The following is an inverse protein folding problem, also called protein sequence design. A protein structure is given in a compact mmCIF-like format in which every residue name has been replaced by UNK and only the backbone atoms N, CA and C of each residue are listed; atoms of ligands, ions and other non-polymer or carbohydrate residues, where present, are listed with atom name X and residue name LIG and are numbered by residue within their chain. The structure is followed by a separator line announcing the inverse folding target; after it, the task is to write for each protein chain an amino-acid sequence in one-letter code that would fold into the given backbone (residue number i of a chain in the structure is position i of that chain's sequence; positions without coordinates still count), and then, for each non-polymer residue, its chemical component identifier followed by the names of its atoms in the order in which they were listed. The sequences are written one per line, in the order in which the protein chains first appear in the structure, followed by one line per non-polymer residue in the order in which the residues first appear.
data_IF_828936296990
#
_entry.id   IF_828936296990
#
_cell.length_a   1.000
_cell.length_b   1.000
_cell.length_c   1.000
_cell.angle_alpha   90.00
_cell.angle_beta   90.00
_cell.angle_gamma   90.00
#
_symmetry.space_group_name_H-M   'P 1'
#
loop_
_entity.id
_entity.type
_entity.pdbx_description
1 polymer ?
#
# COMPACT_ATOMS: atom_id res chain seq x y z
N UNK A 1 54.58 -8.03 54.33
CA UNK A 1 54.92 -9.70 54.13
C UNK A 1 53.81 -9.86 55.63
N UNK A 2 52.51 -10.97 55.57
CA UNK A 2 51.90 -11.49 56.57
C UNK A 2 52.43 -13.03 56.27
N UNK A 3 52.94 -13.65 57.63
CA UNK A 3 53.41 -14.70 58.04
C UNK A 3 52.54 -15.96 56.95
N UNK A 4 53.35 -16.88 56.42
CA UNK A 4 53.16 -17.98 55.62
C UNK A 4 52.76 -19.08 56.74
N UNK A 5 51.92 -20.06 56.52
CA UNK A 5 52.10 -21.40 57.45
C UNK A 5 53.59 -22.02 57.75
N UNK A 6 54.69 -21.94 56.57
CA UNK A 6 55.99 -22.80 56.44
C UNK A 6 56.32 -21.50 57.17
N UNK A 7 56.57 -20.09 57.58
CA UNK A 7 57.08 -19.55 58.41
C UNK A 7 56.51 -19.87 59.75
N UNK A 8 55.52 -20.41 60.36
CA UNK A 8 55.69 -20.60 61.59
C UNK A 8 56.19 -22.15 62.13
N UNK A 9 55.72 -23.16 60.87
CA UNK A 9 56.83 -24.53 61.20
C UNK A 9 58.47 -24.11 61.49
N UNK A 10 58.82 -23.61 60.56
CA UNK A 10 60.55 -23.31 60.65
C UNK A 10 60.82 -21.60 61.96
N UNK A 11 59.57 -21.40 62.42
CA UNK A 11 60.29 -20.65 63.72
C UNK A 11 60.90 -20.86 64.96
N UNK A 12 62.33 -20.53 65.11
CA UNK A 12 62.66 -21.19 65.91
C UNK A 12 62.85 -19.63 67.05
N UNK A 13 62.38 -20.27 68.43
CA UNK A 13 62.55 -19.39 69.63
C UNK A 13 64.15 -19.66 70.52
N UNK A 14 64.41 -18.17 70.72
CA UNK A 14 65.71 -18.44 72.05
C UNK A 14 65.34 -18.92 72.84
N UNK A 15 65.72 -19.38 73.97
CA UNK A 15 65.85 -20.25 75.08
C UNK A 15 66.70 -18.84 76.51
N UNK A 16 65.07 -19.35 77.27
CA UNK A 16 65.22 -18.06 78.31
C UNK A 16 65.61 -19.04 79.83
N UNK A 17 66.28 -18.46 80.54
CA UNK A 17 65.72 -19.03 82.53
C UNK A 17 64.45 -19.19 82.86
N UNK A 18 63.74 -18.54 82.04
CA UNK A 18 61.87 -18.85 82.73
C UNK A 18 61.01 -18.13 81.36
N UNK A 19 60.98 -19.74 80.60
CA UNK A 19 60.43 -19.48 79.31
C UNK A 19 58.95 -20.60 79.47
N UNK A 20 58.16 -20.43 78.18
CA UNK A 20 57.33 -21.38 77.80
C UNK A 20 57.80 -22.64 77.64
N UNK A 21 56.58 -23.53 78.26
CA UNK A 21 57.21 -25.47 77.93
C UNK A 21 57.07 -25.47 76.12
N UNK A 22 58.42 -25.69 75.93
CA UNK A 22 58.80 -26.03 74.32
C UNK A 22 58.00 -26.49 73.40
N UNK A 23 57.27 -27.94 74.30
CA UNK A 23 56.33 -29.18 73.91
C UNK A 23 54.66 -28.41 73.37
N UNK A 24 54.22 -27.63 74.49
CA UNK A 24 53.17 -27.10 74.56
C UNK A 24 52.93 -25.87 73.30
N UNK A 25 54.31 -24.68 73.08
CA UNK A 25 54.39 -23.60 72.39
C UNK A 25 54.35 -24.89 70.95
N UNK A 26 54.89 -25.55 70.71
CA UNK A 26 55.05 -26.33 68.87
C UNK A 26 54.02 -27.17 68.58
N UNK A 27 53.06 -27.82 69.80
CA UNK A 27 51.77 -27.80 69.56
C UNK A 27 50.72 -27.36 69.12
N UNK A 28 50.93 -25.89 69.79
CA UNK A 28 50.06 -24.46 69.57
C UNK A 28 50.84 -24.17 68.08
N UNK A 29 51.76 -23.83 67.66
CA UNK A 29 52.01 -23.41 66.59
C UNK A 29 51.80 -24.24 65.72
N UNK A 30 51.75 -25.92 65.39
CA UNK A 30 51.19 -26.77 64.65
C UNK A 30 49.52 -26.14 64.48
N UNK A 31 49.21 -26.11 65.41
CA UNK A 31 47.79 -25.56 65.38
C UNK A 31 47.21 -24.41 64.51
N UNK A 32 48.66 -23.74 64.38
CA UNK A 32 48.28 -22.25 64.36
C UNK A 32 48.39 -22.15 62.93
N UNK A 33 49.58 -23.09 62.71
CA UNK A 33 50.05 -23.29 60.87
C UNK A 33 49.20 -24.36 60.21
N UNK A 34 48.41 -25.16 60.56
CA UNK A 34 47.10 -25.72 59.99
C UNK A 34 46.27 -24.36 59.89
N UNK A 35 45.56 -24.16 60.82
CA UNK A 35 44.47 -23.02 60.69
C UNK A 35 44.54 -21.95 59.73
N UNK A 36 46.08 -21.23 59.65
CA UNK A 36 46.43 -20.49 58.86
C UNK A 36 46.28 -21.17 57.31
N UNK A 37 46.87 -22.16 57.27
CA UNK A 37 46.93 -23.01 56.03
C UNK A 37 45.47 -23.00 55.63
N UNK A 38 44.62 -23.15 56.09
CA UNK A 38 43.15 -23.37 55.78
C UNK A 38 42.38 -22.03 55.96
N UNK A 39 42.57 -21.04 56.22
CA UNK A 39 42.52 -20.15 56.05
C UNK A 39 43.01 -19.01 54.74
N UNK A 40 44.13 -19.64 54.35
CA UNK A 40 45.06 -19.02 53.03
C UNK A 40 43.86 -19.84 52.36
N UNK A 41 43.67 -21.51 52.12
CA UNK A 41 43.03 -21.51 50.59
C UNK A 41 42.07 -21.36 50.31
N UNK A 42 41.00 -21.09 51.99
CA UNK A 42 39.62 -20.67 51.92
C UNK A 42 39.82 -19.32 51.18
N UNK A 43 40.68 -18.14 51.41
CA UNK A 43 40.68 -16.82 51.52
C UNK A 43 41.18 -16.75 49.39
N UNK A 44 41.46 -17.95 48.72
CA UNK A 44 42.53 -18.19 47.27
C UNK A 44 40.73 -18.35 46.79
N UNK A 45 40.09 -19.81 47.62
CA UNK A 45 38.71 -19.96 47.15
C UNK A 45 37.75 -18.61 46.74
N UNK A 46 37.46 -17.54 48.03
CA UNK A 46 36.87 -16.98 47.77
C UNK A 46 37.46 -15.49 47.16
N UNK A 47 38.49 -15.22 46.79
CA UNK A 47 38.93 -14.46 46.16
C UNK A 47 38.80 -14.80 44.75
N UNK A 48 38.85 -15.90 44.19
CA UNK A 48 38.30 -17.08 42.95
C UNK A 48 37.38 -16.64 42.67
N UNK A 49 36.43 -16.67 43.45
CA UNK A 49 34.56 -17.09 43.36
C UNK A 49 34.27 -15.40 42.84
N UNK A 50 34.76 -14.18 43.84
CA UNK A 50 34.79 -12.98 43.78
C UNK A 50 34.85 -12.44 42.11
N UNK A 51 35.92 -13.00 41.43
CA UNK A 51 36.63 -12.50 40.63
C UNK A 51 35.58 -13.18 39.55
N UNK A 52 34.92 -14.20 39.49
CA UNK A 52 34.26 -14.46 38.61
C UNK A 52 32.30 -13.90 38.37
N UNK A 53 32.07 -13.66 39.92
CA UNK A 53 31.12 -13.10 40.13
C UNK A 53 31.43 -11.54 39.38
N UNK A 54 32.20 -10.82 39.61
CA UNK A 54 32.48 -9.83 39.02
C UNK A 54 32.63 -9.46 37.91
N UNK A 55 33.40 -10.65 37.24
CA UNK A 55 33.12 -10.55 36.02
C UNK A 55 31.73 -11.18 35.38
N UNK A 56 30.52 -11.79 35.76
CA UNK A 56 29.46 -12.43 35.45
C UNK A 56 28.41 -10.79 35.78
N UNK A 57 28.85 -9.96 36.61
CA UNK A 57 27.88 -8.26 36.74
C UNK A 57 28.75 -7.72 35.82
N UNK A 58 29.76 -7.71 35.59
CA UNK A 58 30.33 -6.74 34.17
C UNK A 58 29.42 -7.03 32.94
N UNK A 59 29.35 -8.45 32.50
CA UNK A 59 28.89 -9.05 30.91
C UNK A 59 27.51 -8.91 31.50
N UNK A 60 26.33 -8.57 32.66
CA UNK A 60 24.86 -8.48 32.69
C UNK A 60 24.93 -7.06 32.63
N UNK A 61 25.47 -5.79 32.71
CA UNK A 61 25.56 -4.36 32.71
C UNK A 61 25.56 -4.18 31.55
N UNK A 62 27.05 -4.66 31.10
CA UNK A 62 27.30 -4.71 28.93
C UNK A 62 25.87 -4.88 28.36
N UNK A 63 25.21 -6.32 28.62
CA UNK A 63 23.84 -6.84 28.14
C UNK A 63 23.00 -6.03 28.46
N UNK A 64 22.73 -5.64 29.95
CA UNK A 64 21.57 -4.50 30.05
C UNK A 64 21.58 -2.94 29.26
N UNK A 65 23.18 -2.87 29.12
CA UNK A 65 23.29 -1.43 27.95
C UNK A 65 22.62 -1.79 27.20
N UNK A 66 23.09 -2.90 26.42
CA UNK A 66 22.55 -2.79 25.12
C UNK A 66 21.39 -3.05 24.48
N UNK A 67 20.60 -4.12 25.67
CA UNK A 67 19.35 -4.02 25.55
C UNK A 67 18.26 -2.71 25.97
N UNK A 68 19.05 -1.55 26.77
CA UNK A 68 18.53 -0.41 26.65
C UNK A 68 18.31 0.25 25.68
N UNK A 69 19.67 0.29 25.30
CA UNK A 69 20.46 1.10 23.89
C UNK A 69 19.36 0.48 22.49
N UNK A 70 19.29 -0.59 23.10
CA UNK A 70 18.30 -0.88 21.22
C UNK A 70 16.72 -0.98 21.62
N UNK A 71 16.24 -0.74 22.74
CA UNK A 71 15.01 -0.43 23.42
C UNK A 71 14.52 0.80 22.72
N UNK A 72 15.66 1.77 23.33
CA UNK A 72 15.61 3.54 23.37
C UNK A 72 15.67 3.63 21.28
N UNK A 73 16.37 2.69 20.70
CA UNK A 73 16.40 3.16 19.27
C UNK A 73 15.25 2.37 18.26
N UNK A 74 14.55 1.38 19.10
CA UNK A 74 13.61 0.82 18.41
C UNK A 74 12.12 1.94 18.93
N UNK A 75 12.41 2.16 19.67
CA UNK A 75 11.53 3.30 20.33
C UNK A 75 11.53 4.95 19.44
N UNK A 76 12.63 5.20 18.90
CA UNK A 76 12.84 6.34 18.27
C UNK A 76 12.67 6.25 17.15
N UNK A 77 12.99 4.98 16.79
CA UNK A 77 12.50 4.33 15.05
C UNK A 77 11.19 4.59 15.03
N UNK A 78 10.42 3.80 16.03
CA UNK A 78 8.63 3.81 15.85
C UNK A 78 8.45 5.27 16.31
N UNK A 79 8.65 5.88 16.82
CA UNK A 79 8.23 7.30 16.82
C UNK A 79 8.34 8.12 15.73
N UNK A 80 9.97 7.64 14.78
CA UNK A 80 10.00 8.13 13.17
C UNK A 80 9.26 7.54 12.79
N UNK A 81 8.35 6.48 12.23
CA UNK A 81 7.68 6.07 11.75
C UNK A 81 6.37 6.48 11.49
N UNK A 82 6.08 6.67 13.03
CA UNK A 82 4.40 7.50 13.19
C UNK A 82 4.76 8.80 12.66
N UNK A 83 5.67 10.08 13.10
CA UNK A 83 5.98 11.32 12.67
C UNK A 83 5.73 11.29 11.23
N UNK A 84 6.53 10.29 10.62
CA UNK A 84 6.86 10.17 8.78
C UNK A 84 5.50 9.94 8.37
N UNK A 85 4.84 9.07 8.57
CA UNK A 85 3.50 8.69 7.70
C UNK A 85 2.39 9.04 8.43
N UNK A 86 2.32 10.08 9.19
CA UNK A 86 1.09 10.81 9.47
C UNK A 86 1.86 11.97 8.42
N UNK A 87 3.10 12.69 8.15
CA UNK A 87 3.28 13.50 7.61
C UNK A 87 3.00 13.21 5.97
N UNK A 88 3.27 11.74 5.61
CA UNK A 88 2.91 11.56 4.42
C UNK A 88 1.77 11.58 4.19
N UNK A 89 0.77 11.16 4.78
CA UNK A 89 -0.85 11.01 4.98
C UNK A 89 -1.38 12.59 4.52
N UNK A 90 -0.91 13.27 5.48
CA UNK A 90 -0.86 14.80 5.67
C UNK A 90 -0.97 15.10 4.02
N UNK A 91 0.21 14.96 3.53
CA UNK A 91 0.49 15.55 2.01
C UNK A 91 -0.37 14.52 0.86
N UNK A 92 -0.69 13.49 1.29
CA UNK A 92 -1.56 12.53 0.34
C UNK A 92 -2.96 13.57 0.61
N UNK A 93 -3.63 13.56 1.35
CA UNK A 93 -4.41 14.19 1.84
C UNK A 93 -5.05 15.70 0.96
N UNK A 94 -3.64 16.70 1.20
CA UNK A 94 -3.53 17.94 0.90
C UNK A 94 -3.26 18.01 -1.02
N UNK A 95 -2.63 16.78 -1.65
CA UNK A 95 -3.02 16.62 -2.57
C UNK A 95 -4.04 16.19 -3.80
N UNK A 96 -4.71 15.16 -2.71
CA UNK A 96 -6.08 15.06 -3.15
C UNK A 96 -6.71 15.83 -3.29
N UNK A 97 -7.08 16.67 -2.36
CA UNK A 97 -7.69 18.26 -2.34
C UNK A 97 -7.59 18.73 -3.05
N UNK A 98 -5.95 18.82 -3.89
CA UNK A 98 -6.28 19.88 -4.48
C UNK A 98 -6.34 19.38 -6.11
N UNK A 99 -6.52 18.43 -6.26
CA UNK A 99 -6.75 17.47 -7.36
C UNK A 99 -8.24 17.72 -7.67
N UNK A 100 -9.15 17.15 -6.67
CA UNK A 100 -10.40 17.32 -6.70
C UNK A 100 -10.79 18.77 -6.96
N UNK A 101 -10.39 19.48 -6.36
CA UNK A 101 -10.58 21.18 -6.62
C UNK A 101 -10.57 21.28 -8.46
N UNK A 102 -9.21 20.79 -8.39
CA UNK A 102 -9.30 20.85 -9.81
C UNK A 102 -10.05 20.25 -10.93
N UNK A 103 -9.63 19.38 -10.68
CA UNK A 103 -11.08 18.34 -11.53
C UNK A 103 -13.00 19.19 -11.74
N UNK A 104 -12.73 19.53 -10.06
CA UNK A 104 -14.47 20.28 -10.24
C UNK A 104 -14.43 21.59 -11.28
N UNK A 105 -13.06 22.12 -11.30
CA UNK A 105 -13.05 23.19 -11.73
C UNK A 105 -13.14 23.00 -13.42
N UNK A 106 -12.37 21.91 -14.19
CA UNK A 106 -12.48 21.85 -15.12
C UNK A 106 -13.69 20.67 -15.87
N UNK A 107 -14.77 20.33 -15.02
CA UNK A 107 -15.80 19.65 -14.82
C UNK A 107 -16.37 21.39 -15.36
N UNK A 108 -16.52 22.33 -14.34
CA UNK A 108 -17.60 23.16 -14.41
C UNK A 108 -17.38 23.74 -15.54
N UNK A 109 -16.10 24.64 -15.89
CA UNK A 109 -15.50 25.04 -17.22
C UNK A 109 -15.86 24.35 -18.64
N UNK A 110 -15.90 22.70 -18.52
CA UNK A 110 -16.58 21.93 -19.52
C UNK A 110 -17.92 22.54 -19.69
N UNK A 111 -18.88 22.34 -18.48
CA UNK A 111 -20.12 22.17 -18.45
C UNK A 111 -20.75 23.82 -19.25
N UNK A 112 -19.85 24.43 -18.49
CA UNK A 112 -20.51 25.89 -19.16
C UNK A 112 -19.92 25.73 -20.86
N UNK A 113 -18.91 25.52 -21.35
CA UNK A 113 -18.94 25.64 -22.76
C UNK A 113 -19.52 24.73 -23.44
N UNK A 114 -19.97 23.65 -22.57
CA UNK A 114 -21.52 22.90 -23.72
C UNK A 114 -22.47 23.50 -23.59
N UNK A 115 -22.90 24.26 -22.66
CA UNK A 115 -24.06 25.35 -22.42
C UNK A 115 -24.03 25.93 -23.28
N UNK A 116 -22.77 27.00 -23.44
CA UNK A 116 -22.76 27.98 -24.50
C UNK A 116 -23.11 27.40 -25.95
N UNK A 117 -22.35 26.34 -26.15
CA UNK A 117 -22.14 25.63 -27.32
C UNK A 117 -23.85 24.93 -27.74
N UNK A 118 -24.70 24.57 -26.96
CA UNK A 118 -26.03 24.14 -27.22
C UNK A 118 -26.75 25.20 -26.90
N UNK A 119 -26.54 26.51 -26.41
CA UNK A 119 -27.63 27.69 -26.43
C UNK A 119 -27.13 28.62 -28.29
N UNK A 120 -26.02 28.11 -28.40
CA UNK A 120 -25.54 28.51 -30.10
C UNK A 120 -26.44 27.70 -30.76
N UNK A 121 -26.13 26.41 -30.96
CA UNK A 121 -26.56 25.87 -31.63
C UNK A 121 -28.42 25.95 -31.88
N UNK A 122 -28.99 26.16 -30.53
CA UNK A 122 -30.14 26.41 -30.83
C UNK A 122 -30.71 27.53 -31.67
N UNK A 123 -29.93 28.76 -31.02
CA UNK A 123 -30.21 30.16 -32.00
C UNK A 123 -29.77 29.44 -33.56
N UNK A 124 -29.05 29.02 -33.93
CA UNK A 124 -28.99 28.77 -35.39
C UNK A 124 -29.84 27.84 -36.28
N UNK A 125 -30.33 26.73 -35.30
CA UNK A 125 -31.82 26.03 -35.65
C UNK A 125 -33.10 26.65 -35.90
N UNK A 126 -33.22 28.08 -34.81
CA UNK A 126 -34.26 28.80 -34.63
C UNK A 126 -34.11 29.71 -36.24
N UNK A 127 -32.88 30.62 -36.34
CA UNK A 127 -32.49 31.54 -37.67
C UNK A 127 -32.61 30.51 -38.97
N UNK A 128 -32.03 29.41 -38.83
CA UNK A 128 -32.43 28.68 -39.65
C UNK A 128 -33.74 28.19 -40.16
N UNK A 129 -34.70 28.05 -39.17
CA UNK A 129 -35.95 27.56 -39.25
C UNK A 129 -36.93 29.28 -39.81
N UNK A 130 -36.33 30.30 -39.52
CA UNK A 130 -37.20 31.27 -39.63
C UNK A 130 -36.86 31.58 -41.20
N UNK A 131 -35.52 31.29 -41.45
CA UNK A 131 -35.25 31.78 -42.93
C UNK A 131 -35.94 30.11 -44.42
N UNK A 132 -35.65 29.60 -43.52
CA UNK A 132 -36.62 28.29 -44.42
C UNK A 132 -37.69 28.59 -44.93
N UNK A 133 -38.36 29.01 -43.26
CA UNK A 133 -39.91 29.45 -43.54
C UNK A 133 -40.14 30.73 -44.05
N UNK A 134 -39.40 31.28 -44.76
CA UNK A 134 -39.50 32.72 -45.09
C UNK A 134 -39.51 32.47 -46.44
N UNK A 135 -38.44 31.51 -47.15
CA UNK A 135 -38.23 30.81 -48.38
C UNK A 135 -39.35 30.48 -49.14
N UNK A 136 -40.23 29.55 -48.42
CA UNK A 136 -41.15 28.35 -48.61
C UNK A 136 -42.24 29.84 -48.93
N UNK A 137 -42.82 30.27 -47.92
CA UNK A 137 -43.47 31.39 -48.09
C UNK A 137 -43.69 32.21 -49.37
N UNK A 138 -42.14 32.44 -49.44
CA UNK A 138 -41.69 33.19 -50.40
C UNK A 138 -41.70 32.26 -52.25
N UNK A 139 -41.94 31.16 -52.29
CA UNK A 139 -42.09 30.26 -53.57
C UNK A 139 -43.59 30.09 -53.08
N UNK A 140 -44.43 30.10 -52.63
CA UNK A 140 -45.67 30.06 -52.26
C UNK A 140 -46.06 31.03 -52.86
N UNK A 141 -46.02 32.40 -52.42
CA UNK A 141 -46.29 33.64 -52.95
C UNK A 141 -46.29 33.42 -54.64
N UNK A 142 -44.89 33.20 -55.12
CA UNK A 142 -44.50 33.12 -56.40
C UNK A 142 -45.67 32.03 -57.35
N UNK A 143 -45.53 30.83 -57.15
CA UNK A 143 -46.37 30.00 -57.18
C UNK A 143 -48.14 30.69 -57.44
N UNK A 144 -48.80 31.43 -56.73
CA UNK A 144 -49.49 32.26 -56.71
C UNK A 144 -49.77 33.28 -57.73
N UNK A 145 -48.78 33.52 -58.35
CA UNK A 145 -48.65 34.73 -58.85
C UNK A 145 -48.58 34.39 -60.57
N UNK A 146 -48.21 33.24 -60.65
CA UNK A 146 -48.49 32.58 -62.06
C UNK A 146 -49.86 32.76 -62.31
N UNK A 147 -50.28 33.35 -63.51
CA UNK A 147 -51.76 32.91 -63.88
C UNK A 147 -51.90 31.65 -64.69
N UNK A 148 -52.47 31.04 -64.29
CA UNK A 148 -52.96 30.10 -65.48
C UNK A 148 -53.45 30.31 -66.40
N UNK A 149 -52.95 30.12 -67.80
CA UNK A 149 -53.00 30.83 -69.13
C UNK A 149 -54.60 29.82 -69.13
N UNK A 150 -55.43 30.89 -69.38
CA UNK A 150 -57.25 30.37 -69.77
C UNK A 150 -57.15 29.17 -70.99
N UNK A 151 -55.59 28.79 -71.09
CA UNK A 151 -55.75 27.84 -72.96
C UNK A 151 -55.37 26.52 -72.56
N UNK A 152 -55.90 26.09 -71.56
CA UNK A 152 -56.01 24.74 -71.48
C UNK A 152 -57.32 24.30 -71.88
N UNK A 153 -57.56 24.28 -72.65
CA UNK A 153 -58.70 23.40 -73.87
C UNK A 153 -59.03 21.79 -73.01
N UNK A 154 -59.62 21.76 -71.70
CA UNK A 154 -60.25 20.49 -70.92
C UNK A 154 -61.52 19.52 -72.24
N UNK A 155 -60.89 18.95 -73.22
CA UNK A 155 -62.10 18.45 -73.92
C UNK A 155 -62.51 17.13 -73.30
N UNK A 156 -63.26 18.17 -72.42
CA UNK A 156 -64.45 17.04 -71.63
C UNK A 156 -65.35 16.62 -72.89
N UNK A 157 -64.97 15.95 -73.93
CA UNK A 157 -65.92 15.27 -74.31
C UNK A 157 -67.18 14.09 -73.58
N UNK A 158 -68.42 14.48 -73.75
CA UNK A 158 -69.78 13.78 -73.19
C UNK A 158 -69.46 12.77 -74.73
N UNK A 159 -69.28 11.11 -74.32
CA UNK A 159 -69.89 10.41 -75.56
C UNK A 159 -71.40 9.83 -74.57
N UNK A 160 -72.06 9.93 -75.09
CA UNK A 160 -73.80 9.14 -75.38
C UNK A 160 -73.41 8.42 -76.12
N UNK A 161 -73.28 7.11 -76.31
CA UNK A 161 -72.91 6.31 -76.73
C UNK A 161 -71.77 6.02 -77.48
N UNK A 162 -71.47 4.76 -76.94
CA UNK A 162 -69.92 4.13 -77.08
C UNK A 162 -69.59 3.93 -78.47
N UNK A 163 -68.48 4.43 -78.83
CA UNK A 163 -67.41 3.43 -79.72
C UNK A 163 -66.29 3.46 -79.94
N UNK A 164 -65.57 2.55 -79.23
CA UNK A 164 -64.47 1.54 -80.38
C UNK A 164 -63.73 2.39 -80.86
N UNK A 165 -62.43 2.90 -80.80
CA UNK A 165 -61.10 3.13 -81.29
C UNK A 165 -59.82 2.71 -81.02
N UNK A 166 -59.96 1.72 -81.80
CA UNK A 166 -58.45 1.04 -81.85
C UNK A 166 -57.49 1.78 -81.79
N UNK A 167 -56.41 1.63 -80.89
CA UNK A 167 -54.92 1.74 -81.27
C UNK A 167 -54.26 0.83 -81.46
N UNK A 168 -53.17 0.45 -82.47
CA UNK A 168 -53.19 -0.87 -82.58
C UNK A 168 -51.22 -1.06 -82.37
N UNK A 169 -51.41 -1.74 -81.19
CA UNK A 169 -50.25 -2.77 -81.38
C UNK A 169 -49.50 -3.39 -82.26
N UNK A 170 -48.36 -2.97 -82.86
CA UNK A 170 -48.11 -3.30 -84.15
C UNK A 170 -46.16 -3.13 -83.36
N UNK A 171 -45.79 -4.81 -83.11
CA UNK A 171 -44.72 -4.75 -82.71
C UNK A 171 -43.28 -4.47 -84.00
N UNK A 172 -42.55 -4.06 -83.61
CA UNK A 172 -40.99 -4.71 -84.09
C UNK A 172 -39.82 -4.64 -83.45
N UNK A 173 -38.58 -5.37 -83.97
CA UNK A 173 -38.07 -5.85 -83.10
C UNK A 173 -36.82 -4.92 -82.51
N UNK A 174 -36.30 -5.42 -81.73
CA UNK A 174 -35.25 -4.77 -81.04
C UNK A 174 -34.08 -6.20 -81.15
N UNK A 175 -33.00 -5.72 -82.18
CA UNK A 175 -31.77 -6.04 -82.11
C UNK A 175 -30.41 -4.88 -82.35
N UNK A 176 -29.05 -5.08 -82.00
CA UNK A 176 -28.80 -4.26 -81.29
C UNK A 176 -27.40 -3.14 -82.07
N UNK A 177 -27.08 -2.10 -81.79
CA UNK A 177 -26.23 -1.35 -81.98
C UNK A 177 -25.25 -0.83 -80.42
N UNK A 178 -24.02 -0.62 -79.81
CA UNK A 178 -23.82 -0.26 -78.71
C UNK A 178 -23.45 1.07 -79.23
N UNK A 179 -24.22 2.24 -78.32
CA UNK A 179 -23.05 3.32 -77.32
C UNK A 179 -23.13 2.86 -75.61
N UNK A 180 -22.24 3.25 -75.29
CA UNK A 180 -21.58 2.81 -74.19
C UNK A 180 -21.95 4.14 -73.19
N UNK A 181 -22.74 3.53 -72.08
CA UNK A 181 -22.99 4.82 -70.63
C UNK A 181 -22.50 3.83 -69.81
N UNK A 182 -21.44 3.45 -68.93
CA UNK A 182 -21.28 2.52 -67.56
C UNK A 182 -22.05 2.49 -66.54
N UNK A 183 -22.28 2.09 -65.79
CA UNK A 183 -22.95 2.12 -64.51
C UNK A 183 -21.77 2.72 -63.46
N UNK A 184 -22.60 4.04 -63.26
CA UNK A 184 -21.37 4.47 -61.80
C UNK A 184 -21.63 3.84 -60.49
N UNK A 185 -20.94 3.13 -60.36
CA UNK A 185 -20.64 2.06 -59.16
C UNK A 185 -21.00 2.55 -58.12
N UNK A 186 -22.31 2.28 -57.19
CA UNK A 186 -22.42 2.93 -56.15
C UNK A 186 -21.09 2.66 -55.08
N UNK A 187 -20.84 3.23 -54.38
CA UNK A 187 -19.94 2.78 -53.42
C UNK A 187 -20.40 1.74 -51.98
N UNK A 188 -19.78 0.77 -52.05
CA UNK A 188 -20.72 0.04 -50.92
C UNK A 188 -20.34 0.96 -49.47
N UNK A 189 -21.39 0.69 -48.79
CA UNK A 189 -21.89 1.24 -47.35
C UNK A 189 -20.67 0.30 -46.37
N UNK A 190 -19.78 0.83 -45.34
CA UNK A 190 -18.88 0.48 -44.82
C UNK A 190 -20.19 -0.28 -43.16
N UNK A 191 -20.01 -1.39 -43.29
CA UNK A 191 -20.24 -2.43 -42.07
C UNK A 191 -19.61 -2.24 -40.83
N UNK A 192 -20.72 -1.35 -39.69
CA UNK A 192 -20.41 -1.48 -38.48
C UNK A 192 -19.64 -2.55 -37.62
N UNK A 193 -19.54 -3.44 -38.12
CA UNK A 193 -18.68 -4.83 -37.49
C UNK A 193 -17.06 -4.37 -38.09
N UNK A 194 -17.10 -4.59 -39.63
CA UNK A 194 -15.43 -3.93 -39.65
C UNK A 194 -14.47 -2.65 -38.92
N UNK A 195 -15.26 -1.60 -38.63
CA UNK A 195 -14.47 -0.74 -38.08
C UNK A 195 -14.05 -0.62 -36.26
N UNK A 196 -14.41 -1.84 -35.94
CA UNK A 196 -13.78 -2.24 -34.02
C UNK A 196 -12.47 -3.22 -34.69
N UNK A 197 -12.73 -3.89 -35.39
CA UNK A 197 -11.06 -4.94 -35.40
C UNK A 197 -10.01 -4.30 -35.94
N UNK A 198 -10.00 -2.83 -36.41
CA UNK A 198 -8.73 -2.66 -37.25
C UNK A 198 -8.37 -1.32 -36.13
N UNK A 199 -8.66 -1.49 -34.96
CA UNK A 199 -8.23 -0.09 -33.79
C UNK A 199 -7.30 -1.33 -32.82
N UNK A 200 -7.24 -2.29 -32.50
CA UNK A 200 -6.12 -3.20 -31.82
C UNK A 200 -4.80 -3.94 -32.25
N UNK A 201 -4.55 -3.32 -33.56
CA UNK A 201 -3.09 -3.79 -33.85
C UNK A 201 -2.13 -2.71 -34.20
N UNK A 202 -1.41 -2.38 -33.28
CA UNK A 202 -0.07 -1.50 -33.57
C UNK A 202 -0.05 0.46 -33.92
N UNK A 203 0.07 0.77 -32.94
CA UNK A 203 0.98 1.29 -32.31
C UNK A 203 1.50 2.52 -30.89
N UNK A 204 2.24 1.73 -29.73
CA UNK A 204 2.54 2.86 -28.85
C UNK A 204 2.08 4.53 -28.67
N UNK A 205 1.44 4.78 -27.61
CA UNK A 205 1.06 6.13 -27.13
C UNK A 205 2.26 6.40 -26.46
N UNK A 206 3.28 7.85 -26.82
CA UNK A 206 4.41 7.83 -25.35
C UNK A 206 3.59 8.41 -24.78
N UNK A 207 4.22 7.58 -23.45
CA UNK A 207 3.63 8.11 -21.44
C UNK A 207 4.30 9.39 -21.16
N UNK A 208 3.94 10.41 -20.83
CA UNK A 208 4.19 11.81 -19.92
C UNK A 208 5.10 11.29 -18.84
N UNK A 209 6.40 11.87 -18.64
CA UNK A 209 7.54 11.53 -18.11
C UNK A 209 7.15 12.00 -16.88
N UNK A 210 7.74 11.15 -15.32
CA UNK A 210 7.66 11.62 -14.38
C UNK A 210 9.00 12.02 -14.14
N UNK A 211 8.69 13.37 -13.02
CA UNK A 211 10.16 13.88 -12.27
C UNK A 211 10.59 13.65 -11.83
N UNK A 212 11.84 14.02 -11.58
CA UNK A 212 13.13 13.72 -11.47
C UNK A 212 13.25 12.83 -10.09
N UNK A 213 13.94 11.14 -10.20
CA UNK A 213 14.16 10.20 -8.92
C UNK A 213 15.90 10.72 -9.43
N UNK A 214 16.68 10.16 -8.05
CA UNK A 214 18.38 10.56 -8.17
C UNK A 214 18.74 9.78 -8.98
N UNK A 215 20.00 10.11 -9.48
CA UNK A 215 21.19 9.72 -10.30
C UNK A 215 21.30 8.15 -9.35
N UNK A 216 21.29 6.80 -10.09
CA UNK A 216 22.17 5.66 -9.69
C UNK A 216 23.18 5.37 -10.16
N UNK A 217 24.21 5.42 -9.40
CA UNK A 217 25.45 5.17 -9.56
C UNK A 217 25.57 3.52 -9.96
N UNK A 218 25.99 2.85 -10.73
CA UNK A 218 26.55 1.95 -11.36
C UNK A 218 26.70 0.76 -10.32
N UNK A 219 26.15 -0.09 -9.56
CA UNK A 219 26.29 -1.41 -8.86
C UNK A 219 26.36 -2.65 -9.28
N UNK A 220 27.47 -3.04 -9.50
CA UNK A 220 27.90 -4.19 -9.84
C UNK A 220 27.03 -5.46 -8.98
N UNK A 221 26.97 -6.22 -9.75
CA UNK A 221 26.28 -7.78 -8.93
C UNK A 221 26.92 -8.38 -7.75
N UNK A 222 26.94 -8.28 -6.63
CA UNK A 222 27.89 -8.50 -5.31
C UNK A 222 27.64 -9.71 -5.08
N UNK A 223 28.52 -10.63 -5.59
CA UNK A 223 28.20 -11.95 -4.97
C UNK A 223 28.47 -12.34 -3.17
N UNK A 224 27.45 -12.91 -2.75
CA UNK A 224 27.74 -13.13 -1.54
C UNK A 224 29.28 -13.75 -1.09
N UNK A 225 29.61 -13.22 -0.44
CA UNK A 225 30.76 -14.09 0.00
C UNK A 225 30.83 -14.85 0.78
N UNK A 226 31.61 -16.40 0.17
CA UNK A 226 32.04 -17.42 0.66
C UNK A 226 31.84 -17.65 2.51
N UNK A 227 30.22 -18.16 2.67
CA UNK A 227 30.49 -18.69 4.36
C UNK A 227 31.44 -19.54 4.69
N UNK A 228 32.68 -19.24 4.90
CA UNK A 228 33.89 -20.05 5.84
C UNK A 228 33.08 -20.15 6.79
N UNK A 229 32.81 -21.78 6.95
CA UNK A 229 32.58 -22.18 8.68
C UNK A 229 31.48 -22.31 9.25
N UNK A 230 30.88 -22.97 9.81
CA UNK A 230 30.74 -24.60 10.71
C UNK A 230 30.45 -25.72 10.37
N UNK A 231 31.56 -26.42 10.13
CA UNK A 231 30.42 -28.36 9.81
C UNK A 231 29.19 -28.24 11.36
N UNK A 232 28.12 -29.00 10.43
CA UNK A 232 27.35 -29.19 10.89
C UNK A 232 27.43 -30.72 12.22
N UNK A 233 26.93 -30.64 13.20
CA UNK A 233 26.86 -31.35 14.05
C UNK A 233 25.71 -32.27 13.75
N UNK A 234 26.40 -33.38 12.92
CA UNK A 234 25.61 -34.60 12.61
C UNK A 234 24.66 -35.09 13.81
N UNK A 235 23.72 -34.37 14.47
CA UNK A 235 22.41 -35.53 15.53
C UNK A 235 21.54 -36.23 14.29
N UNK A 236 22.24 -37.62 14.84
CA UNK A 236 21.55 -38.74 14.36
C UNK A 236 20.04 -38.69 14.31
N UNK A 237 19.37 -39.63 13.36
CA UNK A 237 18.03 -39.79 13.56
C UNK A 237 17.57 -40.72 14.83
N UNK A 238 17.02 -39.96 15.57
CA UNK A 238 16.35 -40.06 16.48
C UNK A 238 14.80 -40.44 16.00
N UNK A 239 14.39 -41.69 15.83
CA UNK A 239 12.94 -42.07 14.85
C UNK A 239 11.95 -41.22 16.27
N UNK A 240 11.12 -41.12 15.74
CA UNK A 240 10.03 -40.40 16.47
C UNK A 240 9.33 -41.76 17.23
N UNK A 241 9.18 -41.39 18.82
CA UNK A 241 8.59 -42.79 19.33
C UNK A 241 6.84 -42.00 18.92
N UNK A 242 5.75 -42.81 18.53
CA UNK A 242 4.67 -42.82 18.26
C UNK A 242 3.87 -42.62 19.95
N UNK A 243 3.62 -41.62 20.46
CA UNK A 243 3.05 -41.29 21.77
C UNK A 243 1.38 -41.74 21.77
N UNK A 244 1.14 -42.50 22.63
CA UNK A 244 -0.54 -42.30 22.11
C UNK A 244 -1.19 -40.93 22.83
N UNK A 245 -2.04 -40.80 22.10
CA UNK A 245 -3.50 -39.60 22.20
C UNK A 245 -3.72 -40.06 23.66
N UNK A 246 -3.40 -39.65 24.79
CA UNK A 246 -4.63 -39.58 25.92
C UNK A 246 -5.39 -38.25 25.55
N UNK A 247 -6.49 -38.50 26.14
CA UNK A 247 -7.64 -37.47 25.88
C UNK A 247 -6.83 -36.23 26.60
N UNK A 248 -7.32 -34.89 26.43
CA UNK A 248 -7.26 -33.52 26.95
C UNK A 248 -8.14 -33.42 28.33
N UNK A 249 -7.49 -33.60 29.62
CA UNK A 249 -7.99 -33.74 30.73
C UNK A 249 -8.36 -32.26 31.19
N UNK A 250 -9.53 -31.77 31.24
CA UNK A 250 -10.21 -30.05 31.51
C UNK A 250 -10.04 -30.20 32.99
N UNK A 251 -8.65 -29.01 33.36
CA UNK A 251 -8.67 -28.44 34.22
C UNK A 251 -9.48 -27.33 34.08
N UNK A 252 -10.28 -27.56 35.09
CA UNK A 252 -10.92 -25.85 35.39
C UNK A 252 -10.17 -25.16 36.01
N UNK A 253 -10.39 -24.10 35.30
CA UNK A 253 -9.74 -22.74 35.44
C UNK A 253 -10.29 -21.30 36.20
N UNK A 254 -10.38 -21.35 37.34
CA UNK A 254 -10.88 -20.74 37.99
C UNK A 254 -11.29 -18.82 37.40
N UNK A 255 -12.95 -18.93 37.33
CA UNK A 255 -13.06 -17.74 36.93
C UNK A 255 -12.53 -16.01 38.14
N UNK A 256 -11.99 -15.24 37.28
CA UNK A 256 -12.13 -14.39 37.99
C UNK A 256 -12.66 -13.74 37.43
N UNK A 257 -13.44 -13.26 37.97
CA UNK A 257 -15.06 -12.38 38.17
C UNK A 257 -14.63 -11.18 38.65
N UNK A 258 -14.20 -9.82 37.69
CA UNK A 258 -14.14 -8.25 38.60
C UNK A 258 -15.50 -7.93 38.86
N UNK A 259 -15.71 -8.00 40.12
CA UNK A 259 -16.88 -7.32 40.64
C UNK A 259 -16.39 -5.80 40.45
N UNK A 260 -16.59 -4.89 39.46
CA UNK A 260 -16.82 -3.32 39.65
C UNK A 260 -17.98 -2.42 40.35
N UNK A 261 -18.76 -3.64 40.84
CA UNK A 261 -19.84 -3.24 41.74
C UNK A 261 -19.61 -2.50 43.07
N UNK A 262 -18.30 -2.82 43.65
CA UNK A 262 -17.74 -1.55 45.00
C UNK A 262 -16.67 -0.96 44.99
N UNK A 263 -15.87 0.04 43.57
CA UNK A 263 -15.78 0.70 44.09
C UNK A 263 -16.28 1.67 45.07
N UNK A 264 -16.28 2.37 46.16
CA UNK A 264 -16.61 3.12 46.87
C UNK A 264 -17.37 4.61 46.20
N UNK A 265 -18.26 4.48 47.20
CA UNK A 265 -18.95 5.90 47.36
C UNK A 265 -18.04 7.44 48.06
N UNK A 266 -17.74 7.75 47.05
CA UNK A 266 -16.85 9.05 46.98
C UNK A 266 -18.15 9.87 46.98
N UNK A 267 -18.84 10.85 47.94
CA UNK A 267 -19.17 11.54 48.06
C UNK A 267 -18.47 12.96 48.20
N UNK A 268 -18.20 13.42 47.39
CA UNK A 268 -17.43 15.02 47.04
C UNK A 268 -18.43 15.78 46.49
N UNK A 269 -19.36 16.32 47.65
CA UNK A 269 -20.23 17.45 47.36
C UNK A 269 -19.36 18.39 47.20
N UNK A 270 -19.15 19.37 45.78
CA UNK A 270 -19.04 20.64 45.73
C UNK A 270 -19.65 21.34 45.05
N UNK A 271 -20.38 22.12 45.86
CA UNK A 271 -20.81 23.26 46.20
C UNK A 271 -20.55 24.41 44.56
N UNK A 272 -21.31 24.41 43.82
CA UNK A 272 -20.86 25.13 42.51
C UNK A 272 -21.88 26.62 43.33
N UNK A 273 -20.90 27.36 43.62
CA UNK A 273 -21.70 28.99 44.12
C UNK A 273 -21.55 29.68 42.45
N UNK A 274 -22.59 29.83 41.84
CA UNK A 274 -23.03 31.16 41.04
C UNK A 274 -22.36 32.23 41.29
N UNK A 275 -21.54 32.52 40.08
CA UNK A 275 -20.67 33.67 40.08
C UNK A 275 -21.80 34.86 38.99
N UNK A 276 -22.21 36.03 40.06
CA UNK A 276 -22.47 36.86 39.39
C UNK A 276 -22.52 37.50 37.85
#
# INVERSE_FOLDING_TARGET
MKLTPLDIHHKEFGRSLRGYNEAEVDAFLDQVADELERLFKENIDLSERMETIEEKVKAYQDMERTLHNTLVSAQKSAEDIIAKSLHEAEVVLKDAEVKAKEIIHNALQQKQKTQGELMRIKAAEEDFRARFRSLLEDHVRNLGEIPLSDDVQVLTGQTDAGVVGDVEVMAAPVAPEASSFAPVAAPPLPSYAAAVESQLNGTPIPKPAPAPAPKQQITQPIEPPASGFVQGLQLGEVGTPELPMEEPVLLDAPEFTMDFGSIGEREDDVDIEEID
#
